data_IF_096425383876
#
_entry.id   IF_096425383876
#
_cell.length_a   1.000
_cell.length_b   1.000
_cell.length_c   1.000
_cell.angle_alpha   90.00
_cell.angle_beta   90.00
_cell.angle_gamma   90.00
#
_symmetry.space_group_name_H-M   'P 1'
#
loop_
_entity.id
_entity.type
_entity.pdbx_description
1 polymer ?
#
# COMPACT_ATOMS: atom_id res chain seq x y z
N UNK A 1 53.28 14.73 84.93
CA UNK A 1 54.24 15.05 85.69
C UNK A 1 55.46 13.98 85.36
N UNK A 2 56.31 15.00 84.65
CA UNK A 2 58.18 14.56 84.31
C UNK A 2 58.20 13.96 83.29
N UNK A 3 58.87 14.16 82.32
CA UNK A 3 60.03 15.45 81.79
C UNK A 3 60.66 15.04 80.31
N UNK A 4 60.93 16.11 80.28
CA UNK A 4 61.55 16.53 78.60
C UNK A 4 62.73 17.23 79.67
N UNK A 5 63.94 16.26 78.27
CA UNK A 5 65.05 17.68 78.59
C UNK A 5 65.65 17.37 77.11
N UNK A 6 65.80 18.51 76.72
CA UNK A 6 67.26 19.20 76.18
C UNK A 6 67.65 18.93 74.81
N UNK A 7 67.87 19.83 73.60
CA UNK A 7 68.99 20.81 73.64
C UNK A 7 68.86 21.76 72.54
N UNK A 8 69.32 23.08 72.32
CA UNK A 8 69.38 23.65 71.84
C UNK A 8 70.51 24.11 70.68
N UNK A 9 70.97 24.25 69.67
CA UNK A 9 71.98 24.89 68.84
C UNK A 9 71.39 24.68 67.50
N UNK A 10 70.68 26.19 66.90
CA UNK A 10 70.35 25.84 65.89
C UNK A 10 70.35 27.19 65.15
N UNK A 11 70.70 28.35 65.65
CA UNK A 11 70.24 30.02 65.11
C UNK A 11 71.04 30.28 64.09
N UNK A 12 72.72 29.64 63.75
CA UNK A 12 73.16 30.35 62.72
C UNK A 12 72.99 29.69 61.25
N UNK A 13 72.31 28.89 61.41
CA UNK A 13 71.85 27.46 60.17
C UNK A 13 70.37 28.65 59.39
N UNK A 14 69.58 30.00 59.54
CA UNK A 14 68.74 30.51 59.37
C UNK A 14 69.01 31.56 57.99
N UNK A 15 70.25 31.66 58.15
CA UNK A 15 70.44 33.00 57.50
C UNK A 15 71.25 32.50 55.79
N UNK A 16 71.88 31.44 55.56
CA UNK A 16 71.91 30.67 54.47
C UNK A 16 70.97 29.69 54.08
N UNK A 17 69.70 29.99 53.87
CA UNK A 17 68.78 29.49 53.77
C UNK A 17 67.65 30.13 52.68
N UNK A 18 67.99 31.31 53.16
CA UNK A 18 67.06 32.21 52.23
C UNK A 18 67.60 32.95 51.26
N UNK A 19 68.76 32.56 50.50
CA UNK A 19 69.28 33.35 49.53
C UNK A 19 69.80 32.41 47.88
N UNK A 20 68.39 31.16 48.64
CA UNK A 20 68.93 29.53 47.21
C UNK A 20 67.48 29.84 46.65
N UNK A 21 66.46 30.76 46.66
CA UNK A 21 65.03 31.08 46.17
C UNK A 21 65.35 31.09 44.38
N UNK A 22 65.39 30.01 44.02
CA UNK A 22 65.76 30.45 42.44
C UNK A 22 64.66 30.05 41.89
N UNK A 23 64.07 30.56 40.74
CA UNK A 23 62.88 30.62 39.74
C UNK A 23 62.10 29.51 39.77
N UNK A 24 60.89 29.60 40.03
CA UNK A 24 60.28 28.14 39.95
C UNK A 24 59.39 27.71 38.65
N UNK A 25 59.89 26.64 37.97
CA UNK A 25 59.54 26.36 36.46
C UNK A 25 58.17 25.81 36.83
N UNK A 26 57.39 27.10 35.35
CA UNK A 26 56.09 26.67 35.74
C UNK A 26 55.96 25.27 34.44
N UNK A 27 55.22 23.84 35.58
CA UNK A 27 55.19 22.69 34.71
C UNK A 27 53.68 23.03 34.23
N UNK A 28 53.65 23.17 32.75
CA UNK A 28 52.74 22.80 31.95
C UNK A 28 51.65 21.59 31.77
N UNK A 29 50.82 21.18 32.86
CA UNK A 29 50.73 19.60 32.80
C UNK A 29 49.50 19.54 31.54
N UNK A 30 49.29 18.22 30.78
CA UNK A 30 48.41 18.08 30.39
C UNK A 30 47.44 17.24 31.39
N UNK A 31 46.31 18.06 31.61
CA UNK A 31 45.49 16.94 32.05
C UNK A 31 44.81 15.79 31.36
N UNK A 32 45.09 14.67 30.10
CA UNK A 32 44.33 14.05 29.57
C UNK A 32 43.32 13.83 29.27
N UNK A 33 42.56 13.53 28.44
CA UNK A 33 41.18 13.07 27.67
C UNK A 33 40.33 12.58 29.10
N UNK A 34 39.53 13.23 30.00
CA UNK A 34 38.95 12.50 30.60
C UNK A 34 37.47 12.31 30.06
N UNK A 35 37.32 11.30 30.30
CA UNK A 35 36.34 10.42 30.29
C UNK A 35 36.37 8.88 29.77
N UNK A 36 35.76 8.02 29.85
CA UNK A 36 35.59 6.85 28.75
C UNK A 36 34.85 6.66 27.77
N UNK A 37 35.69 6.19 26.54
CA UNK A 37 34.73 6.47 25.53
C UNK A 37 34.70 4.76 25.19
N UNK A 38 33.30 4.69 25.15
CA UNK A 38 32.67 3.24 24.84
C UNK A 38 32.54 3.14 23.36
N UNK A 39 32.78 2.10 22.77
CA UNK A 39 32.60 1.54 21.46
C UNK A 39 31.00 1.67 20.90
N UNK A 40 30.88 1.92 19.70
CA UNK A 40 29.37 1.83 19.60
C UNK A 40 29.24 0.23 19.33
N UNK A 41 28.56 -0.46 20.20
CA UNK A 41 28.51 -1.83 19.75
C UNK A 41 27.16 -1.56 19.61
N UNK A 42 26.50 -1.57 18.49
CA UNK A 42 24.79 -1.45 18.58
C UNK A 42 25.07 -2.89 18.16
N UNK A 43 23.26 -3.95 18.87
CA UNK A 43 23.12 -4.73 18.55
C UNK A 43 22.96 -5.20 16.74
N UNK A 44 23.05 -6.25 16.22
CA UNK A 44 23.19 -6.40 15.66
C UNK A 44 21.36 -6.72 15.12
N UNK A 45 21.23 -5.67 14.21
CA UNK A 45 19.80 -5.75 13.78
C UNK A 45 19.04 -6.94 13.35
N UNK A 46 19.82 -7.70 12.64
CA UNK A 46 19.56 -9.17 12.28
C UNK A 46 19.53 -10.00 13.50
N UNK A 47 20.58 -10.19 14.28
CA UNK A 47 20.45 -10.89 15.59
C UNK A 47 19.04 -10.30 16.57
N UNK A 48 19.12 -9.03 16.34
CA UNK A 48 17.64 -8.65 16.97
C UNK A 48 16.18 -9.03 16.52
N UNK A 49 16.23 -8.68 15.12
CA UNK A 49 14.94 -9.44 15.05
C UNK A 49 14.39 -10.68 14.78
N UNK A 50 15.55 -11.65 14.85
CA UNK A 50 15.82 -13.18 14.95
C UNK A 50 15.14 -13.59 16.30
N UNK A 51 15.39 -12.54 17.42
CA UNK A 51 15.22 -12.64 19.11
C UNK A 51 14.26 -12.35 18.95
N UNK A 52 13.37 -11.69 18.55
CA UNK A 52 11.91 -10.93 18.34
C UNK A 52 11.09 -12.10 17.75
N UNK A 53 11.51 -12.61 16.76
CA UNK A 53 10.50 -13.72 15.67
C UNK A 53 10.69 -15.27 16.74
N UNK A 54 11.95 -15.17 17.30
CA UNK A 54 11.75 -16.64 17.78
C UNK A 54 10.82 -16.63 18.94
N UNK A 55 10.69 -15.16 19.98
CA UNK A 55 10.07 -15.16 21.12
C UNK A 55 8.71 -14.70 20.62
N UNK A 56 8.42 -14.37 19.65
CA UNK A 56 6.65 -14.30 19.13
C UNK A 56 6.11 -15.98 18.45
N UNK A 57 7.45 -16.60 18.41
CA UNK A 57 6.97 -18.12 17.79
C UNK A 57 6.83 -18.93 19.19
N UNK A 58 7.67 -18.94 19.89
CA UNK A 58 7.94 -19.21 21.02
C UNK A 58 6.07 -19.10 21.98
N UNK A 59 5.71 -18.13 22.10
CA UNK A 59 4.77 -17.81 22.87
C UNK A 59 3.31 -18.02 21.81
N UNK A 60 3.52 -18.26 20.30
CA UNK A 60 2.64 -18.47 19.59
C UNK A 60 1.63 -16.79 19.34
N UNK A 61 2.65 -16.30 19.89
CA UNK A 61 2.10 -15.21 18.62
C UNK A 61 2.24 -15.14 17.18
N UNK A 62 2.75 -15.28 16.70
CA UNK A 62 3.13 -15.42 14.95
C UNK A 62 1.80 -16.22 14.64
N UNK A 63 1.77 -17.34 15.37
CA UNK A 63 0.89 -18.16 14.37
C UNK A 63 -0.87 -17.83 14.88
N UNK A 64 -1.06 -17.07 15.89
CA UNK A 64 -2.32 -15.99 15.77
C UNK A 64 -2.28 -15.44 14.81
N UNK A 65 -1.33 -14.47 15.00
CA UNK A 65 -1.50 -13.13 13.63
C UNK A 65 -1.52 -13.64 12.18
N UNK A 66 -0.75 -14.68 12.03
CA UNK A 66 -1.09 -15.12 10.92
C UNK A 66 -2.26 -15.42 10.19
N UNK A 67 -3.11 -16.13 11.32
CA UNK A 67 -4.54 -17.08 11.49
C UNK A 67 -5.45 -15.81 11.09
N UNK A 68 -5.29 -14.47 12.22
CA UNK A 68 -5.79 -13.15 11.46
C UNK A 68 -5.86 -12.74 10.84
N UNK A 69 -4.15 -12.82 9.79
CA UNK A 69 -4.18 -12.27 8.72
C UNK A 69 -5.19 -13.00 7.63
N UNK A 70 -4.79 -14.29 7.74
CA UNK A 70 -5.79 -15.49 6.71
C UNK A 70 -7.01 -14.98 6.90
N UNK A 71 -7.92 -15.02 7.77
CA UNK A 71 -9.28 -14.65 7.64
C UNK A 71 -9.36 -13.20 7.79
N UNK A 72 -8.48 -12.57 7.90
CA UNK A 72 -8.55 -10.68 6.85
C UNK A 72 -8.75 -10.95 5.50
N UNK A 73 -7.94 -11.39 4.93
CA UNK A 73 -7.44 -12.19 3.43
C UNK A 73 -8.62 -12.58 2.84
N UNK A 74 -9.55 -13.69 3.60
CA UNK A 74 -10.40 -14.46 2.91
C UNK A 74 -11.55 -13.75 2.71
N UNK A 75 -11.89 -13.18 3.94
CA UNK A 75 -13.13 -12.38 4.19
C UNK A 75 -13.00 -10.81 3.18
N UNK A 76 -11.83 -10.34 2.73
CA UNK A 76 -11.75 -9.09 1.83
C UNK A 76 -11.69 -9.77 0.27
N UNK A 77 -11.52 -11.31 0.44
CA UNK A 77 -11.59 -12.07 -1.05
C UNK A 77 -12.77 -11.97 -1.07
N UNK A 78 -13.49 -12.94 -0.15
CA UNK A 78 -15.15 -13.09 -0.52
C UNK A 78 -16.13 -11.72 -0.23
N UNK A 79 -15.84 -10.32 -0.09
CA UNK A 79 -16.46 -9.20 0.34
C UNK A 79 -16.10 -8.25 -0.05
N UNK A 80 -15.00 -8.28 -1.58
CA UNK A 80 -14.48 -6.96 -1.90
C UNK A 80 -14.31 -5.50 -1.00
N UNK A 81 -13.79 -4.26 -1.06
CA UNK A 81 -14.39 -2.89 -0.95
C UNK A 81 -15.28 -2.46 -2.52
N UNK A 82 -16.33 -2.17 -1.70
CA UNK A 82 -17.08 -1.29 -2.22
C UNK A 82 -16.82 -0.55 -3.73
N UNK A 83 -16.99 -0.60 -4.73
CA UNK A 83 -16.13 1.04 -5.52
C UNK A 83 -16.91 2.18 -5.10
N UNK A 84 -16.51 3.12 -4.55
CA UNK A 84 -16.95 4.56 -4.21
C UNK A 84 -17.78 5.25 -4.88
N UNK A 85 -18.91 6.08 -4.87
CA UNK A 85 -19.57 7.07 -5.49
C UNK A 85 -20.52 6.37 -6.39
N UNK A 86 -20.51 4.78 -6.38
CA UNK A 86 -21.49 4.66 -7.53
C UNK A 86 -23.06 4.45 -6.72
N UNK A 87 -24.03 4.30 -7.67
CA UNK A 87 -25.32 4.48 -6.88
C UNK A 87 -26.62 4.47 -7.79
N UNK A 88 -27.73 3.97 -7.38
CA UNK A 88 -28.70 3.21 -8.39
C UNK A 88 -29.36 4.75 -9.43
N UNK A 89 -29.21 3.96 -10.77
CA UNK A 89 -29.93 4.77 -12.16
C UNK A 89 -30.99 5.38 -11.57
N UNK A 90 -30.93 6.85 -11.59
CA UNK A 90 -32.76 7.19 -11.45
C UNK A 90 -33.03 7.73 -12.77
N UNK A 91 -32.38 8.32 -13.22
CA UNK A 91 -32.08 8.49 -14.89
C UNK A 91 -31.60 7.62 -16.29
N UNK A 92 -32.25 7.47 -16.94
CA UNK A 92 -31.27 6.52 -17.89
C UNK A 92 -30.42 7.61 -18.82
N UNK A 93 -29.32 7.21 -19.75
CA UNK A 93 -28.19 8.02 -19.83
C UNK A 93 -27.26 7.18 -20.71
N UNK A 94 -27.02 7.77 -21.83
CA UNK A 94 -26.13 6.82 -22.42
C UNK A 94 -25.54 7.64 -23.27
N UNK A 95 -24.15 7.35 -23.89
CA UNK A 95 -22.70 7.91 -24.26
C UNK A 95 -21.83 6.84 -25.14
N UNK A 96 -20.92 7.27 -26.26
CA UNK A 96 -19.77 6.47 -26.38
C UNK A 96 -18.59 7.12 -26.03
N UNK A 97 -18.10 6.08 -25.24
CA UNK A 97 -16.86 6.20 -25.30
C UNK A 97 -15.46 5.67 -26.00
N UNK A 98 -14.60 7.02 -26.47
CA UNK A 98 -13.72 6.34 -27.71
C UNK A 98 -12.00 5.91 -26.65
N UNK A 99 -12.33 4.35 -26.85
CA UNK A 99 -10.67 4.35 -26.04
C UNK A 99 -9.52 4.23 -27.08
N UNK A 100 -9.86 5.44 -27.86
CA UNK A 100 -8.13 5.93 -28.82
C UNK A 100 -7.02 6.16 -27.80
N UNK A 101 -5.90 5.93 -27.98
CA UNK A 101 -5.00 6.55 -27.06
C UNK A 101 -3.65 6.82 -27.96
N UNK A 102 -3.76 7.97 -27.05
CA UNK A 102 -1.96 8.73 -28.36
C UNK A 102 -0.96 7.84 -27.48
N UNK A 103 0.43 7.32 -27.89
CA UNK A 103 1.68 6.51 -27.81
C UNK A 103 2.72 7.65 -27.01
N UNK A 104 2.56 7.79 -26.05
CA UNK A 104 3.17 8.86 -24.91
C UNK A 104 4.96 8.95 -25.40
N UNK A 105 5.46 7.65 -25.92
CA UNK A 105 6.74 7.14 -26.09
C UNK A 105 7.05 6.43 -27.53
N UNK A 106 8.21 6.43 -28.10
CA UNK A 106 8.48 5.12 -28.86
C UNK A 106 8.41 4.31 -27.92
N UNK A 107 7.44 3.14 -29.23
CA UNK A 107 7.60 1.99 -28.84
C UNK A 107 8.05 0.97 -29.56
N UNK A 108 9.62 0.24 -28.72
CA UNK A 108 10.39 0.09 -29.67
C UNK A 108 10.37 -1.66 -29.74
N UNK A 109 10.71 -2.22 -30.34
CA UNK A 109 10.61 -4.17 -30.34
C UNK A 109 11.77 -4.36 -29.95
N UNK A 110 12.24 -5.15 -28.95
CA UNK A 110 13.68 -5.98 -28.01
C UNK A 110 15.08 -5.58 -29.51
N UNK A 111 14.80 -5.71 -30.31
CA UNK A 111 15.94 -5.59 -31.81
C UNK A 111 16.12 -4.20 -32.31
N UNK A 112 15.16 -2.68 -31.07
CA UNK A 112 15.34 -1.70 -31.67
C UNK A 112 14.46 -1.31 -32.64
N UNK A 113 13.72 -2.07 -33.60
CA UNK A 113 12.92 -1.45 -34.31
C UNK A 113 11.78 -0.39 -33.86
N UNK A 114 11.29 0.64 -34.14
CA UNK A 114 10.15 1.46 -34.05
C UNK A 114 9.03 0.61 -34.64
N UNK A 115 8.04 0.47 -33.22
CA UNK A 115 6.44 -0.13 -33.20
C UNK A 115 5.92 0.82 -33.99
N UNK A 116 6.06 1.86 -33.18
CA UNK A 116 5.09 3.24 -32.51
C UNK A 116 5.54 4.31 -32.16
N UNK A 117 5.88 5.61 -33.34
CA UNK A 117 6.12 6.52 -32.61
C UNK A 117 5.38 7.35 -31.42
N UNK A 118 6.03 8.52 -30.49
CA UNK A 118 5.42 9.18 -29.76
C UNK A 118 4.30 10.08 -30.33
N UNK A 119 2.90 10.06 -29.87
CA UNK A 119 2.17 10.65 -30.82
C UNK A 119 1.35 10.53 -31.77
N UNK A 120 1.60 8.75 -32.17
CA UNK A 120 0.49 8.35 -32.88
C UNK A 120 -0.62 7.89 -31.96
N UNK A 121 -1.96 7.61 -32.60
CA UNK A 121 -2.95 7.73 -31.85
C UNK A 121 -3.39 6.04 -32.41
N UNK A 122 -3.74 5.37 -31.59
CA UNK A 122 -4.07 3.98 -31.95
C UNK A 122 -5.07 3.25 -31.21
N UNK A 123 -6.53 2.79 -31.17
CA UNK A 123 -7.68 2.56 -31.15
C UNK A 123 -7.50 1.07 -31.34
N UNK A 124 -7.22 0.47 -29.91
CA UNK A 124 -7.59 -1.25 -29.71
C UNK A 124 -8.44 -2.00 -30.28
N UNK A 125 -9.89 -1.07 -30.50
CA UNK A 125 -11.00 -1.87 -31.26
C UNK A 125 -10.74 -2.11 -32.68
N UNK A 126 -9.46 -1.53 -33.43
CA UNK A 126 -9.11 -1.93 -34.85
C UNK A 126 -8.49 -3.22 -34.41
N UNK A 127 -7.76 -3.65 -33.69
CA UNK A 127 -6.73 -5.14 -33.60
C UNK A 127 -8.22 -5.69 -32.76
N UNK A 128 -9.07 -5.65 -31.96
CA UNK A 128 -9.67 -6.45 -31.22
C UNK A 128 -11.13 -6.56 -31.10
N UNK A 129 -11.89 -7.79 -31.16
CA UNK A 129 -13.33 -7.40 -30.91
C UNK A 129 -13.45 -8.11 -29.68
N UNK A 130 -14.85 -6.87 -28.82
CA UNK A 130 -14.91 -7.42 -27.63
C UNK A 130 -16.47 -8.09 -27.90
N UNK A 131 -16.18 -9.20 -28.18
CA UNK A 131 -17.27 -10.54 -27.66
C UNK A 131 -18.45 -10.28 -27.16
N UNK A 132 -18.38 -9.71 -25.41
CA UNK A 132 -19.10 -10.07 -24.93
C UNK A 132 -19.21 -8.46 -23.85
N UNK A 133 -20.87 -8.15 -23.64
CA UNK A 133 -20.69 -7.03 -23.61
C UNK A 133 -20.12 -7.20 -21.56
N UNK A 134 -19.76 -5.75 -21.04
CA UNK A 134 -19.28 -5.52 -19.93
C UNK A 134 -20.75 -4.99 -19.54
N UNK A 135 -21.44 -5.64 -18.15
CA UNK A 135 -22.88 -5.47 -17.28
C UNK A 135 -22.78 -5.05 -16.05
N UNK A 136 -22.23 -3.80 -15.43
CA UNK A 136 -22.15 -3.32 -14.25
C UNK A 136 -23.53 -3.48 -13.59
N UNK A 137 -23.74 -4.04 -12.69
CA UNK A 137 -24.53 -4.11 -11.28
C UNK A 137 -24.01 -3.91 -9.86
N UNK A 138 -25.10 -3.28 -8.76
CA UNK A 138 -24.47 -3.58 -7.45
C UNK A 138 -25.07 -5.74 -7.05
N UNK A 139 -24.07 -6.21 -6.44
CA UNK A 139 -24.39 -7.22 -6.13
C UNK A 139 -25.45 -7.57 -4.82
N UNK A 140 -25.80 -6.83 -4.22
CA UNK A 140 -26.21 -6.46 -2.79
C UNK A 140 -27.86 -6.28 -3.11
N UNK A 141 -27.90 -5.68 -4.51
CA UNK A 141 -29.33 -5.09 -5.31
C UNK A 141 -30.20 -6.25 -5.92
N UNK A 142 -30.90 -7.10 -4.94
CA UNK A 142 -31.21 -8.58 -5.49
C UNK A 142 -32.62 -8.06 -7.07
N UNK A 143 -32.48 -6.94 -7.28
CA UNK A 143 -33.35 -6.21 -8.57
C UNK A 143 -32.40 -6.27 -9.71
N UNK A 144 -31.41 -5.83 -9.70
CA UNK A 144 -30.23 -5.36 -10.33
C UNK A 144 -29.50 -6.97 -11.50
N UNK A 145 -29.56 -7.43 -10.17
CA UNK A 145 -28.56 -9.04 -10.00
C UNK A 145 -29.63 -10.13 -10.93
N UNK A 146 -31.20 -10.22 -10.51
CA UNK A 146 -32.30 -10.49 -11.28
C UNK A 146 -32.06 -9.97 -12.68
N UNK A 147 -32.23 -8.99 -12.94
CA UNK A 147 -32.59 -8.43 -14.02
C UNK A 147 -31.21 -8.05 -15.27
N UNK A 148 -29.44 -8.52 -14.32
CA UNK A 148 -28.87 -8.97 -15.38
C UNK A 148 -28.47 -10.52 -15.52
N UNK A 149 -29.28 -11.40 -14.59
CA UNK A 149 -28.77 -12.70 -15.13
C UNK A 149 -30.21 -13.38 -15.65
N UNK A 150 -31.39 -12.25 -15.91
CA UNK A 150 -32.26 -13.27 -16.97
C UNK A 150 -32.06 -12.59 -18.19
N UNK A 151 -31.39 -10.83 -18.29
CA UNK A 151 -31.24 -10.94 -19.78
C UNK A 151 -30.17 -11.67 -20.26
N UNK A 152 -29.05 -11.54 -19.63
CA UNK A 152 -27.54 -11.78 -20.06
C UNK A 152 -27.24 -13.61 -20.03
N UNK A 153 -26.39 -14.02 -20.89
CA UNK A 153 -25.96 -15.21 -20.60
C UNK A 153 -24.26 -14.90 -20.04
N UNK A 154 -23.64 -16.44 -20.37
CA UNK A 154 -22.34 -16.23 -19.72
C UNK A 154 -21.56 -16.39 -21.12
N UNK A 155 -21.84 -16.53 -22.23
CA UNK A 155 -21.53 -16.39 -23.72
C UNK A 155 -21.69 -14.94 -23.73
N UNK A 156 -22.81 -14.22 -23.49
CA UNK A 156 -23.01 -12.96 -23.92
C UNK A 156 -22.26 -11.54 -23.25
N UNK A 157 -22.36 -11.79 -21.81
CA UNK A 157 -22.13 -10.75 -21.05
C UNK A 157 -21.37 -11.67 -20.21
N UNK A 158 -20.09 -10.27 -19.43
CA UNK A 158 -20.28 -10.15 -18.53
C UNK A 158 -20.41 -9.48 -17.14
N UNK A 159 -20.88 -10.45 -16.39
CA UNK A 159 -22.01 -9.34 -14.99
C UNK A 159 -20.58 -9.01 -13.99
N UNK A 160 -20.45 -7.86 -14.00
CA UNK A 160 -19.41 -7.59 -12.95
C UNK A 160 -19.82 -5.95 -11.91
N UNK A 161 -19.39 -6.64 -10.97
CA UNK A 161 -20.00 -6.33 -9.49
C UNK A 161 -19.31 -4.98 -9.21
N UNK A 162 -20.08 -3.53 -8.80
CA UNK A 162 -19.78 -2.45 -8.05
C UNK A 162 -19.67 -2.82 -6.56
N UNK A 163 -20.93 -3.60 -6.06
CA UNK A 163 -20.82 -4.11 -4.57
C UNK A 163 -21.09 -5.58 -4.50
N UNK A 164 -21.36 -5.31 -3.64
CA UNK A 164 -21.47 -7.01 -2.94
C UNK A 164 -20.80 -8.28 -3.40
N UNK A 165 -21.07 -9.58 -2.99
CA UNK A 165 -19.84 -10.64 -3.03
C UNK A 165 -20.00 -11.53 -4.43
N UNK A 166 -18.92 -11.73 -5.47
CA UNK A 166 -19.10 -11.96 -6.13
C UNK A 166 -18.92 -13.61 -6.37
N UNK A 167 -17.82 -14.10 -5.04
CA UNK A 167 -18.07 -15.28 -4.74
C UNK A 167 -19.25 -16.07 -4.49
N UNK A 168 -20.01 -15.67 -3.34
CA UNK A 168 -21.49 -15.98 -2.88
C UNK A 168 -22.25 -15.86 -4.06
N UNK A 169 -22.41 -14.91 -4.95
CA UNK A 169 -23.26 -14.86 -5.83
C UNK A 169 -23.06 -16.01 -7.12
N UNK A 170 -21.39 -16.46 -7.39
CA UNK A 170 -21.13 -17.67 -8.24
C UNK A 170 -21.53 -18.93 -7.16
N UNK A 171 -21.40 -19.27 -5.94
CA UNK A 171 -21.83 -20.12 -5.56
C UNK A 171 -23.20 -20.82 -5.26
N UNK A 172 -24.15 -19.60 -5.21
CA UNK A 172 -25.47 -19.49 -5.79
C UNK A 172 -25.85 -19.85 -6.84
N UNK A 173 -25.52 -18.90 -8.20
CA UNK A 173 -25.63 -19.37 -9.74
C UNK A 173 -25.33 -20.31 -10.02
N UNK A 174 -24.10 -20.52 -9.63
CA UNK A 174 -22.93 -21.60 -11.01
C UNK A 174 -22.60 -21.29 -11.60
N UNK A 175 -22.54 -19.36 -11.75
CA UNK A 175 -21.83 -18.48 -13.09
C UNK A 175 -20.98 -17.70 -12.87
N UNK A 176 -20.31 -17.53 -13.58
CA UNK A 176 -18.86 -16.24 -13.27
C UNK A 176 -19.71 -15.18 -13.04
N UNK A 177 -19.22 -14.63 -12.33
CA UNK A 177 -19.41 -12.99 -11.87
C UNK A 177 -17.76 -12.48 -11.55
N UNK A 178 -17.55 -11.02 -11.85
CA UNK A 178 -16.57 -10.32 -11.68
C UNK A 178 -16.95 -9.12 -10.80
N UNK A 179 -15.77 -8.38 -10.54
CA UNK A 179 -15.87 -7.44 -9.48
C UNK A 179 -14.85 -6.19 -10.23
N UNK A 180 -15.26 -5.13 -10.05
CA UNK A 180 -14.96 -3.83 -10.48
C UNK A 180 -13.41 -3.06 -9.58
N UNK A 181 -12.40 -4.01 -9.44
CA UNK A 181 -11.37 -3.97 -8.38
C UNK A 181 -11.40 -2.16 -8.52
N UNK A 182 -10.86 -1.54 -7.29
CA UNK A 182 -11.05 -0.22 -7.50
C UNK A 182 -11.29 0.64 -8.10
N UNK A 183 -13.01 0.08 -9.22
CA UNK A 183 -13.42 1.03 -9.63
C UNK A 183 -12.74 1.60 -11.20
N UNK A 184 -11.98 0.39 -11.72
CA UNK A 184 -10.89 1.13 -12.67
C UNK A 184 -12.04 1.10 -13.49
N UNK A 185 -12.68 -0.05 -14.13
CA UNK A 185 -13.85 -0.05 -15.40
C UNK A 185 -14.45 1.30 -15.75
N UNK A 186 -15.44 1.57 -14.06
CA UNK A 186 -16.65 2.46 -13.87
C UNK A 186 -15.62 3.59 -14.35
N UNK A 187 -14.60 3.63 -13.76
CA UNK A 187 -13.78 5.19 -14.09
C UNK A 187 -13.72 5.63 -15.29
N UNK A 188 -12.91 4.68 -16.26
CA UNK A 188 -12.73 4.66 -17.62
C UNK A 188 -13.66 4.68 -18.40
N UNK A 189 -14.99 4.46 -18.24
CA UNK A 189 -16.20 4.14 -18.90
C UNK A 189 -17.34 5.55 -18.61
N UNK A 190 -16.41 6.24 -17.33
CA UNK A 190 -17.66 7.60 -16.43
C UNK A 190 -18.91 6.91 -15.86
N UNK A 191 -18.54 5.57 -15.93
CA UNK A 191 -20.28 5.27 -14.68
C UNK A 191 -20.06 5.45 -13.87
N UNK A 192 -21.31 6.51 -13.82
CA UNK A 192 -21.79 6.92 -12.31
C UNK A 192 -23.03 5.82 -11.47
N UNK A 193 -23.79 5.64 -12.24
CA UNK A 193 -24.97 4.44 -12.03
C UNK A 193 -25.36 3.22 -12.68
N UNK A 194 -25.53 2.55 -11.05
CA UNK A 194 -25.88 1.15 -11.75
C UNK A 194 -27.43 0.99 -12.04
N UNK A 195 -27.91 -0.23 -12.74
CA UNK A 195 -26.96 -0.98 -13.69
C UNK A 195 -26.83 -0.52 -14.96
N UNK A 196 -25.28 -0.37 -15.46
CA UNK A 196 -24.85 0.30 -17.10
C UNK A 196 -24.42 -1.30 -17.22
N UNK A 197 -24.67 -0.89 -18.88
CA UNK A 197 -24.57 -1.63 -20.20
C UNK A 197 -23.22 -1.11 -20.68
N UNK A 198 -21.85 -2.03 -20.95
CA UNK A 198 -20.95 -1.35 -21.81
C UNK A 198 -20.69 -2.24 -23.02
N UNK A 199 -21.19 -1.82 -24.26
CA UNK A 199 -21.30 -2.37 -25.47
C UNK A 199 -20.33 -1.89 -26.36
N UNK A 200 -19.25 -2.98 -27.49
CA UNK A 200 -19.12 -2.34 -28.67
C UNK A 200 -19.71 -1.86 -29.35
N UNK A 201 -19.65 -0.75 -30.44
CA UNK A 201 -20.56 -0.11 -30.97
C UNK A 201 -18.99 0.66 -31.97
N UNK A 202 -18.62 -0.27 -33.23
CA UNK A 202 -17.84 0.05 -34.36
C UNK A 202 -16.27 0.15 -33.32
N UNK A 203 -16.10 1.52 -33.85
CA UNK A 203 -14.80 1.92 -32.89
C UNK A 203 -15.22 2.75 -31.58
N UNK A 204 -15.66 2.26 -30.65
CA UNK A 204 -16.20 3.13 -29.48
C UNK A 204 -16.75 1.78 -28.67
N UNK A 205 -16.95 2.23 -27.54
CA UNK A 205 -17.86 1.61 -26.65
C UNK A 205 -18.88 2.84 -26.06
N UNK A 206 -20.22 2.40 -26.70
CA UNK A 206 -21.52 2.61 -25.74
C UNK A 206 -21.40 2.54 -24.73
N UNK A 207 -22.09 3.13 -23.65
CA UNK A 207 -22.08 2.92 -22.39
C UNK A 207 -23.95 3.52 -22.02
N UNK A 208 -24.56 2.61 -21.43
CA UNK A 208 -26.00 3.10 -21.34
C UNK A 208 -26.26 2.64 -19.75
N UNK A 209 -26.59 3.68 -18.79
CA UNK A 209 -27.39 3.36 -17.48
C UNK A 209 -28.68 3.31 -17.79
N UNK A 210 -29.08 2.12 -16.96
CA UNK A 210 -30.55 1.56 -17.01
C UNK A 210 -31.60 2.37 -15.74
N UNK A 211 -32.18 2.64 -15.95
CA UNK A 211 -33.12 2.77 -14.42
C UNK A 211 -34.03 1.23 -15.09
N UNK A 212 -34.06 0.46 -13.84
CA UNK A 212 -34.77 -0.57 -13.24
C UNK A 212 -36.40 0.03 -12.50
N UNK A 213 -37.28 -0.37 -12.66
CA UNK A 213 -38.32 0.21 -11.71
C UNK A 213 -38.28 -0.44 -10.56
N UNK A 214 -38.56 -0.21 -9.59
CA UNK A 214 -38.70 -0.57 -7.94
C UNK A 214 -39.69 -1.96 -8.28
N UNK A 215 -39.49 -3.07 -8.32
CA UNK A 215 -40.25 -4.09 -8.49
C UNK A 215 -40.82 -3.96 -6.80
N UNK A 216 -42.18 -4.21 -7.22
CA UNK A 216 -42.83 -3.93 -6.12
C UNK A 216 -42.44 -5.32 -4.94
N UNK A 217 -41.91 -4.91 -3.57
CA UNK A 217 -42.01 -5.37 -2.72
C UNK A 217 -43.07 -6.33 -2.38
N UNK A 218 -43.22 -7.64 -2.57
CA UNK A 218 -44.08 -8.60 -2.27
C UNK A 218 -43.96 -8.81 -0.51
#
# INVERSE_FOLDING_TARGET
MKAVLTSGAGIASFAAAMLLIGPIPGEARDYGHVGQVFPIIEPDLLATIEARLRRAEGSGELARMNEQFARRVEQRVRRPKPVDGITPARMARSWDYDPTIAIERDIRDQKGNLIAGAGHRINPLDFVEIKQDLVFVDGDDATQLAWATSRYTDLKAKIIFVNGSPIDAMTAKKRRFYFDQEGKLTATFGIEHTPAVVSQNGRTMRVSEIVLKPGKSG
#
